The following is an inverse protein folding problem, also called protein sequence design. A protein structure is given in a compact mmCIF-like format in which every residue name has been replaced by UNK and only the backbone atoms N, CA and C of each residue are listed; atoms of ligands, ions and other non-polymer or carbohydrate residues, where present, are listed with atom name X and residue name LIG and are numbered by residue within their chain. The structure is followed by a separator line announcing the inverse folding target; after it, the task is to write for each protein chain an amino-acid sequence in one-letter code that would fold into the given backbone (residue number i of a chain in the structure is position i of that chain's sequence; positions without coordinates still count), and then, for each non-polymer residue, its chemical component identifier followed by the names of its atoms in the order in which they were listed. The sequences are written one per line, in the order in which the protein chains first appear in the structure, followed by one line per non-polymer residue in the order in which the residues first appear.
data_IF_269774051851
#
_entry.id   IF_269774051851
#
_cell.length_a   1.000
_cell.length_b   1.000
_cell.length_c   1.000
_cell.angle_alpha   90.00
_cell.angle_beta   90.00
_cell.angle_gamma   90.00
#
_symmetry.space_group_name_H-M   'P 1'
#
loop_
_entity.id
_entity.type
_entity.pdbx_description
1 polymer ?
#
# COMPACT_ATOMS: atom_id res chain seq x y z
N UNK A 1 -6.25 25.58 -44.85
CA UNK A 1 -6.71 23.93 -44.50
C UNK A 1 -6.19 23.13 -43.09
N UNK A 2 -7.56 23.27 -42.46
CA UNK A 2 -7.50 22.88 -41.07
C UNK A 2 -6.88 21.17 -41.02
N UNK A 3 -5.88 20.56 -40.73
CA UNK A 3 -6.37 19.26 -40.06
C UNK A 3 -6.63 18.83 -38.98
N UNK A 4 -7.57 17.83 -38.95
CA UNK A 4 -7.79 17.36 -37.26
C UNK A 4 -6.52 16.02 -36.83
N UNK A 5 -6.96 16.37 -35.07
CA UNK A 5 -6.26 15.24 -34.53
C UNK A 5 -7.69 14.24 -34.31
N UNK A 6 -7.14 12.72 -34.53
CA UNK A 6 -8.16 11.84 -34.54
C UNK A 6 -8.39 11.86 -32.80
N UNK A 7 -9.58 11.94 -32.27
CA UNK A 7 -10.47 11.82 -30.75
C UNK A 7 -10.11 10.06 -30.48
N UNK A 8 -10.10 10.17 -29.37
CA UNK A 8 -10.12 8.85 -28.73
C UNK A 8 -11.58 8.14 -27.86
N UNK A 9 -12.01 7.65 -28.33
CA UNK A 9 -12.85 6.86 -28.66
C UNK A 9 -12.67 5.73 -27.08
N UNK A 10 -12.58 5.89 -25.38
CA UNK A 10 -13.02 4.86 -24.60
C UNK A 10 -14.18 4.89 -23.83
N UNK A 11 -14.64 3.93 -24.01
CA UNK A 11 -16.39 3.64 -23.61
C UNK A 11 -16.43 3.72 -21.50
N UNK A 12 -16.50 4.56 -21.43
CA UNK A 12 -16.87 4.74 -19.38
C UNK A 12 -17.83 3.48 -19.78
N UNK A 13 -17.98 2.61 -18.86
CA UNK A 13 -19.09 2.08 -18.07
C UNK A 13 -18.92 2.64 -16.43
N UNK A 14 -19.85 3.19 -16.35
CA UNK A 14 -20.79 3.64 -15.77
C UNK A 14 -21.01 3.12 -14.06
N UNK A 15 -20.48 3.92 -13.55
CA UNK A 15 -20.56 3.66 -11.48
C UNK A 15 -22.18 4.07 -11.78
N UNK A 16 -23.30 2.49 -11.33
CA UNK A 16 -24.16 2.84 -10.70
C UNK A 16 -24.69 3.32 -9.54
N UNK A 17 -25.45 4.54 -9.62
CA UNK A 17 -26.07 5.21 -8.26
C UNK A 17 -27.38 4.52 -8.28
N UNK A 18 -27.34 3.99 -7.01
CA UNK A 18 -28.74 2.92 -6.24
C UNK A 18 -28.80 3.75 -4.91
N UNK A 19 -28.92 5.25 -4.80
CA UNK A 19 -29.28 5.56 -3.72
C UNK A 19 -30.65 5.56 -3.01
N UNK A 20 -30.37 4.41 -1.44
CA UNK A 20 -31.89 4.53 -0.58
C UNK A 20 -31.40 5.67 0.60
N UNK A 21 -32.39 6.99 0.57
CA UNK A 21 -31.97 7.99 1.76
C UNK A 21 -32.45 7.56 3.08
N UNK A 22 -31.42 6.98 4.17
CA UNK A 22 -31.55 7.26 5.10
C UNK A 22 -31.00 8.28 5.63
N UNK A 23 -32.30 8.73 6.70
CA UNK A 23 -31.98 10.02 7.51
C UNK A 23 -31.27 9.66 8.92
N UNK A 24 -30.32 10.48 9.08
CA UNK A 24 -29.53 10.95 10.42
C UNK A 24 -28.16 11.02 9.90
N UNK A 25 -27.10 12.33 10.63
CA UNK A 25 -26.13 12.66 9.94
C UNK A 25 -24.94 11.94 10.47
N UNK A 26 -25.17 10.27 10.32
CA UNK A 26 -24.55 9.64 10.54
C UNK A 26 -23.06 9.22 9.38
N UNK A 27 -21.79 8.72 9.78
CA UNK A 27 -20.70 8.32 9.00
C UNK A 27 -20.68 6.90 9.04
N UNK A 28 -22.43 6.56 8.25
CA UNK A 28 -22.61 4.90 8.18
C UNK A 28 -22.67 4.36 7.10
N UNK A 29 -21.60 5.18 6.43
CA UNK A 29 -20.80 4.79 4.55
C UNK A 29 -19.71 4.10 5.27
N UNK A 30 -20.11 2.57 5.34
CA UNK A 30 -18.72 2.05 5.67
C UNK A 30 -17.65 2.24 5.22
N UNK A 31 -16.47 2.84 5.64
CA UNK A 31 -14.98 3.14 5.14
C UNK A 31 -14.28 2.02 5.50
N UNK A 32 -13.52 1.76 4.91
CA UNK A 32 -13.01 0.10 4.96
C UNK A 32 -11.19 1.00 4.19
N UNK A 33 -10.86 0.90 5.00
CA UNK A 33 -9.12 1.00 4.79
C UNK A 33 -8.79 0.21 4.93
N UNK A 34 -7.59 -0.18 3.36
CA UNK A 34 -6.91 -1.58 3.61
C UNK A 34 -5.07 -0.86 3.84
N UNK A 35 -4.70 -1.18 4.70
CA UNK A 35 -3.56 -0.39 5.16
C UNK A 35 -2.16 -1.55 4.50
N UNK A 36 -1.46 -1.34 3.49
CA UNK A 36 -0.42 -2.57 3.83
C UNK A 36 1.43 -2.02 3.47
N UNK A 37 1.79 -2.81 4.19
CA UNK A 37 3.60 -2.34 4.35
C UNK A 37 4.25 -3.68 3.57
N UNK A 38 4.97 -3.00 3.02
CA UNK A 38 6.35 -4.18 2.26
C UNK A 38 7.65 -3.84 2.56
N UNK A 39 8.15 -4.08 3.35
CA UNK A 39 9.42 -3.41 4.06
C UNK A 39 10.53 -4.40 2.87
N UNK A 40 11.32 -3.32 2.43
CA UNK A 40 12.47 -4.30 1.87
C UNK A 40 13.99 -3.87 2.28
N UNK A 41 14.84 -5.10 2.23
CA UNK A 41 16.34 -4.32 2.88
C UNK A 41 16.95 -4.86 1.45
N UNK A 42 17.75 -3.88 1.21
CA UNK A 42 19.21 -3.99 0.09
C UNK A 42 20.02 -4.87 0.38
N UNK A 43 20.30 -5.46 -0.27
CA UNK A 43 21.41 -6.58 -0.17
C UNK A 43 22.15 -6.43 -1.11
N UNK A 44 23.82 -7.09 -0.79
CA UNK A 44 24.97 -6.88 -1.45
C UNK A 44 25.19 -8.04 -2.57
N UNK A 45 24.11 -9.11 -2.63
CA UNK A 45 23.93 -9.99 -3.36
C UNK A 45 22.74 -9.89 -4.42
N UNK A 46 23.06 -9.97 -5.66
CA UNK A 46 21.75 -10.23 -6.81
C UNK A 46 21.10 -11.51 -6.77
N UNK A 47 19.83 -11.57 -5.99
CA UNK A 47 19.15 -12.91 -5.96
C UNK A 47 18.13 -12.83 -7.15
N UNK A 48 17.48 -14.15 -7.37
CA UNK A 48 16.59 -14.53 -8.17
C UNK A 48 15.06 -14.29 -7.51
N UNK A 49 14.30 -13.21 -8.14
CA UNK A 49 12.90 -13.43 -8.26
C UNK A 49 12.28 -14.02 -9.37
N UNK A 50 10.96 -14.76 -8.88
CA UNK A 50 10.08 -15.25 -9.77
C UNK A 50 9.08 -14.67 -10.23
N UNK A 51 8.45 -14.57 -11.29
CA UNK A 51 7.36 -13.72 -11.80
C UNK A 51 6.15 -14.39 -11.44
N UNK A 52 5.39 -14.42 -10.57
CA UNK A 52 3.87 -15.41 -10.32
C UNK A 52 2.58 -14.62 -11.81
N UNK A 53 2.04 -15.50 -12.37
CA UNK A 53 1.02 -15.24 -12.93
C UNK A 53 -0.35 -15.91 -12.52
N UNK A 54 -1.76 -15.91 -12.50
CA UNK A 54 -3.16 -15.22 -12.37
C UNK A 54 -2.80 -16.97 -13.47
N UNK A 55 -3.20 -17.76 -12.99
CA UNK A 55 -3.23 -19.29 -13.54
C UNK A 55 -4.87 -19.45 -13.28
N UNK A 56 -5.91 -19.62 -12.53
CA UNK A 56 -7.25 -19.66 -12.63
C UNK A 56 -7.92 -19.34 -11.05
N UNK A 57 -9.46 -19.22 -11.39
CA UNK A 57 -10.04 -19.01 -10.34
C UNK A 57 -10.95 -17.23 -9.73
N UNK A 58 -10.77 -16.80 -8.70
CA UNK A 58 -11.57 -16.09 -8.13
C UNK A 58 -11.27 -15.55 -6.71
N UNK A 59 -11.25 -14.92 -5.84
CA UNK A 59 -11.62 -15.06 -4.55
C UNK A 59 -10.68 -15.69 -3.77
N UNK A 60 -11.14 -16.71 -2.90
CA UNK A 60 -10.77 -17.72 -2.31
C UNK A 60 -10.35 -18.92 -3.06
N UNK A 61 -10.75 -19.37 -4.37
CA UNK A 61 -10.53 -19.95 -5.11
C UNK A 61 -9.67 -19.29 -6.28
N UNK A 62 -8.74 -18.82 -5.96
CA UNK A 62 -7.81 -18.27 -6.75
C UNK A 62 -6.18 -18.42 -6.93
N UNK A 63 -6.05 -18.97 -7.82
CA UNK A 63 -4.59 -19.38 -7.93
C UNK A 63 -3.03 -19.33 -8.84
N UNK A 64 -2.03 -19.08 -8.08
CA UNK A 64 -1.24 -18.21 -8.62
C UNK A 64 0.27 -19.01 -8.84
N UNK A 65 0.93 -19.20 -9.71
CA UNK A 65 1.96 -19.86 -9.83
C UNK A 65 2.90 -19.26 -10.56
N UNK A 66 4.40 -20.40 -10.74
CA UNK A 66 5.70 -19.69 -11.21
C UNK A 66 4.97 -19.70 -12.86
N UNK A 67 4.91 -18.36 -13.33
CA UNK A 67 5.21 -18.05 -14.94
C UNK A 67 6.21 -18.83 -15.41
N UNK A 68 6.27 -19.63 -16.27
CA UNK A 68 6.79 -20.67 -16.79
C UNK A 68 6.87 -20.86 -18.87
N UNK A 69 8.11 -20.80 -19.33
CA UNK A 69 7.66 -21.11 -20.64
C UNK A 69 6.84 -22.53 -20.98
N UNK A 70 6.55 -22.23 -21.87
CA UNK A 70 5.21 -23.25 -22.24
C UNK A 70 6.05 -24.73 -22.74
N UNK A 71 5.44 -25.63 -22.53
CA UNK A 71 5.87 -27.20 -21.82
C UNK A 71 5.63 -27.88 -23.32
N UNK A 72 5.01 -27.76 -24.02
CA UNK A 72 4.39 -28.06 -25.38
C UNK A 72 5.66 -28.05 -26.48
N UNK A 73 7.11 -27.69 -26.30
CA UNK A 73 8.36 -27.80 -26.86
C UNK A 73 8.83 -28.74 -25.54
N UNK A 74 8.38 -30.18 -26.28
CA UNK A 74 9.04 -31.67 -25.26
C UNK A 74 10.38 -31.17 -25.14
N UNK A 75 11.37 -30.64 -26.18
CA UNK A 75 12.52 -30.55 -26.29
C UNK A 75 13.29 -29.60 -24.74
N UNK A 76 12.38 -28.78 -24.26
CA UNK A 76 13.09 -27.97 -23.35
C UNK A 76 12.07 -28.05 -21.46
N UNK A 77 12.73 -28.36 -21.12
CA UNK A 77 11.75 -28.15 -19.41
C UNK A 77 11.52 -26.56 -19.40
N UNK A 78 10.39 -26.32 -19.21
CA UNK A 78 9.35 -25.05 -18.91
C UNK A 78 10.41 -24.17 -17.96
N UNK A 79 11.01 -23.40 -18.56
CA UNK A 79 12.17 -22.34 -17.56
C UNK A 79 11.25 -21.38 -16.86
N UNK A 80 11.12 -21.02 -15.81
CA UNK A 80 10.51 -19.76 -15.06
C UNK A 80 11.06 -18.84 -15.48
N UNK A 81 9.99 -17.94 -15.67
CA UNK A 81 10.44 -16.26 -15.99
C UNK A 81 10.85 -15.56 -14.11
N UNK A 82 12.01 -14.66 -14.77
CA UNK A 82 12.47 -14.12 -13.41
C UNK A 82 13.45 -12.95 -13.43
N UNK A 83 13.65 -12.20 -12.56
CA UNK A 83 13.88 -11.56 -12.45
C UNK A 83 15.31 -11.21 -11.35
N UNK A 84 16.44 -10.50 -11.52
CA UNK A 84 17.79 -10.14 -11.16
C UNK A 84 17.00 -9.04 -9.76
N UNK A 85 17.11 -8.88 -8.71
CA UNK A 85 16.72 -8.25 -7.27
C UNK A 85 18.02 -8.12 -6.55
N UNK A 86 18.26 -7.61 -5.86
CA UNK A 86 19.39 -6.69 -4.71
C UNK A 86 17.99 -6.55 -3.93
N UNK A 87 17.16 -6.26 -3.72
CA UNK A 87 16.05 -6.41 -2.77
C UNK A 87 15.47 -7.66 -2.28
N UNK A 88 15.63 -7.46 -1.22
CA UNK A 88 14.63 -8.61 -0.31
C UNK A 88 13.79 -8.37 0.64
N UNK A 89 12.27 -9.02 0.53
CA UNK A 89 11.36 -8.26 1.42
C UNK A 89 11.99 -9.07 3.31
N UNK A 90 11.60 -8.04 3.74
CA UNK A 90 11.62 -8.43 5.08
C UNK A 90 10.06 -8.97 5.52
N UNK A 91 10.64 -10.38 6.07
CA UNK A 91 9.21 -11.10 7.05
C UNK A 91 9.99 -10.69 8.69
N UNK A 92 9.00 -10.56 9.27
CA UNK A 92 8.95 -10.97 10.79
C UNK A 92 7.53 -11.25 11.52
N UNK A 93 7.74 -12.25 12.63
CA UNK A 93 6.61 -12.16 13.56
C UNK A 93 6.51 -10.95 14.87
N UNK A 94 7.10 -10.12 14.47
CA UNK A 94 7.39 -9.33 15.61
C UNK A 94 7.20 -8.09 14.80
N UNK A 95 6.25 -7.92 13.40
CA UNK A 95 5.98 -6.88 12.80
C UNK A 95 4.71 -5.74 13.51
N UNK A 96 4.33 -4.35 14.03
CA UNK A 96 3.38 -3.95 14.54
C UNK A 96 3.03 -2.70 13.62
N UNK A 97 1.74 -2.71 13.98
CA UNK A 97 1.03 -1.42 13.32
C UNK A 97 0.47 -0.19 15.06
N UNK A 98 0.49 0.79 14.91
CA UNK A 98 0.43 1.87 15.40
C UNK A 98 -0.66 2.40 14.97
N UNK A 99 -1.77 2.89 15.50
CA UNK A 99 -2.83 3.95 15.17
C UNK A 99 -3.00 5.05 15.96
N UNK A 100 -2.31 6.21 16.11
CA UNK A 100 -2.02 7.60 16.67
C UNK A 100 -3.02 8.63 16.12
N UNK A 101 -3.96 9.55 16.88
CA UNK A 101 -4.33 10.38 16.54
C UNK A 101 -3.74 11.44 16.73
N UNK A 102 -3.38 12.35 15.93
CA UNK A 102 -2.60 13.49 15.60
C UNK A 102 -3.22 14.74 16.46
N UNK A 103 -4.45 15.07 16.19
CA UNK A 103 -5.26 16.18 16.76
C UNK A 103 -6.47 15.90 16.90
N UNK A 104 -7.37 15.74 17.62
CA UNK A 104 -8.83 15.72 17.37
C UNK A 104 -9.68 16.95 17.17
N UNK A 105 -8.97 18.15 16.78
CA UNK A 105 -10.14 19.24 16.69
C UNK A 105 -9.50 19.95 15.03
N UNK A 106 -8.49 19.20 14.63
CA UNK A 106 -8.36 19.16 12.95
C UNK A 106 -8.60 18.03 12.27
N UNK A 107 -9.94 19.13 11.94
CA UNK A 107 -10.66 17.80 10.22
C UNK A 107 -10.17 18.33 8.91
N UNK A 108 -9.76 19.68 9.04
CA UNK A 108 -9.55 20.07 7.07
C UNK A 108 -8.19 19.44 6.89
N UNK A 109 -8.44 17.98 5.82
CA UNK A 109 -7.80 17.31 5.03
C UNK A 109 -6.94 18.02 3.93
N UNK A 110 -6.03 18.73 4.55
CA UNK A 110 -4.74 19.57 3.82
C UNK A 110 -4.08 18.30 3.07
N UNK A 111 -3.22 18.88 1.77
CA UNK A 111 -1.96 17.51 1.80
C UNK A 111 -1.01 18.56 0.97
N UNK A 112 0.43 17.92 1.30
CA UNK A 112 0.72 16.72 2.66
C UNK A 112 0.11 17.28 3.89
N UNK A 113 0.18 16.22 4.67
CA UNK A 113 0.18 17.01 6.01
C UNK A 113 0.87 17.49 6.79
N UNK A 114 0.00 18.61 7.59
CA UNK A 114 0.62 19.89 8.52
C UNK A 114 1.50 19.16 9.39
N UNK A 115 1.54 17.70 10.31
CA UNK A 115 2.38 17.28 11.17
C UNK A 115 3.60 16.93 10.98
N UNK A 116 4.02 16.49 9.68
CA UNK A 116 5.22 16.41 9.19
C UNK A 116 6.20 16.93 10.38
N UNK A 117 7.26 16.20 11.13
CA UNK A 117 8.13 16.21 11.98
C UNK A 117 7.50 17.07 13.25
N UNK A 118 6.45 17.18 13.65
CA UNK A 118 5.87 18.02 15.11
C UNK A 118 5.64 16.99 16.29
N UNK A 119 5.73 15.37 15.76
CA UNK A 119 5.68 14.84 16.88
C UNK A 119 6.75 14.00 17.33
N UNK A 120 7.11 13.44 18.35
CA UNK A 120 8.49 12.98 18.46
C UNK A 120 8.07 11.55 18.89
N UNK A 121 8.94 10.40 18.14
CA UNK A 121 8.56 8.78 18.51
C UNK A 121 9.59 8.92 19.66
N UNK A 122 8.50 8.20 20.46
CA UNK A 122 9.26 7.53 22.15
C UNK A 122 9.29 5.92 21.70
N UNK A 123 10.77 5.53 21.80
CA UNK A 123 11.21 4.21 21.32
C UNK A 123 11.02 3.64 22.70
N UNK A 124 10.86 3.78 23.74
CA UNK A 124 10.73 3.16 25.48
C UNK A 124 8.88 2.52 25.26
N UNK A 125 8.15 3.47 25.24
CA UNK A 125 6.89 3.54 25.08
C UNK A 125 6.26 3.11 23.72
N UNK A 126 6.58 2.50 22.84
CA UNK A 126 6.50 2.94 21.23
C UNK A 126 4.85 4.09 20.55
N UNK A 127 5.27 5.58 21.45
CA UNK A 127 4.09 6.36 21.35
C UNK A 127 4.60 7.19 20.32
N UNK A 128 3.91 7.96 19.65
CA UNK A 128 4.61 9.48 19.49
C UNK A 128 3.90 10.58 20.21
N UNK A 129 5.19 10.97 21.37
CA UNK A 129 4.35 12.16 21.98
C UNK A 129 3.42 13.30 21.66
N UNK A 130 2.39 13.35 22.42
CA UNK A 130 1.73 14.14 22.07
C UNK A 130 0.49 13.51 21.29
N UNK A 131 0.38 12.76 20.53
CA UNK A 131 -0.47 12.47 19.52
C UNK A 131 -1.45 10.90 20.90
N UNK A 132 -2.79 10.73 20.73
CA UNK A 132 -3.23 9.97 21.34
C UNK A 132 -2.98 8.65 20.73
N UNK A 133 -2.67 7.92 21.31
CA UNK A 133 -2.31 6.30 20.51
C UNK A 133 -4.12 5.52 20.95
N UNK A 134 -4.41 4.97 20.17
CA UNK A 134 -5.48 4.23 19.94
C UNK A 134 -5.85 2.93 19.83
N UNK A 135 -4.13 2.79 19.55
CA UNK A 135 -4.27 0.99 18.79
C UNK A 135 -2.59 0.46 18.75
N UNK A 136 -2.26 0.00 19.44
CA UNK A 136 -1.13 -1.26 19.09
C UNK A 136 -1.49 -2.10 18.78
N UNK A 137 -1.10 -3.16 17.72
CA UNK A 137 -1.56 -4.34 17.32
C UNK A 137 -0.50 -5.53 16.65
N UNK A 138 -0.45 -6.46 16.90
CA UNK A 138 0.38 -7.38 16.14
C UNK A 138 0.11 -6.86 14.56
N UNK A 139 1.41 -6.93 13.80
CA UNK A 139 0.93 -6.51 12.31
C UNK A 139 1.26 -7.98 11.37
N UNK A 140 0.80 -9.18 11.30
CA UNK A 140 0.90 -10.38 10.78
C UNK A 140 1.19 -9.94 9.21
N UNK A 141 2.17 -10.61 8.63
CA UNK A 141 2.41 -11.36 7.13
C UNK A 141 1.19 -11.85 6.29
N UNK A 142 0.90 -11.28 5.14
CA UNK A 142 0.16 -12.44 4.20
C UNK A 142 1.09 -12.23 3.17
N UNK A 143 0.50 -13.53 2.72
CA UNK A 143 0.47 -13.77 1.21
C UNK A 143 0.01 -12.96 1.12
N UNK A 144 0.24 -12.06 -0.51
CA UNK A 144 -0.19 -11.70 -1.36
C UNK A 144 -0.45 -12.34 -2.36
N UNK A 145 -1.74 -12.23 -3.64
CA UNK A 145 -1.80 -12.90 -4.86
C UNK A 145 -0.43 -12.54 -5.46
N UNK A 146 0.00 -11.97 -5.54
CA UNK A 146 1.46 -12.15 -6.12
C UNK A 146 2.75 -12.75 -5.74
N UNK A 147 2.47 -13.91 -4.97
CA UNK A 147 2.99 -14.46 -4.09
C UNK A 147 4.87 -14.04 -3.16
N UNK A 148 3.83 -12.58 -2.49
CA UNK A 148 5.07 -11.76 -2.10
C UNK A 148 4.58 -11.90 -0.84
N UNK A 149 5.37 -11.32 0.28
CA UNK A 149 5.04 -11.15 1.95
C UNK A 149 4.20 -9.72 1.78
N UNK A 150 3.27 -9.64 2.32
CA UNK A 150 2.54 -8.24 2.61
C UNK A 150 2.35 -8.08 3.93
N UNK A 151 2.65 -7.18 4.84
CA UNK A 151 1.52 -6.89 6.23
C UNK A 151 0.35 -6.12 5.25
N UNK A 152 -1.00 -6.62 5.63
CA UNK A 152 -2.00 -6.14 5.60
C UNK A 152 -3.11 -6.10 6.70
N UNK A 153 -3.27 -5.13 6.83
CA UNK A 153 -4.24 -5.11 7.95
C UNK A 153 -5.74 -4.08 7.26
N UNK A 154 -7.19 -4.89 7.53
CA UNK A 154 -8.23 -4.12 7.50
C UNK A 154 -8.74 -2.88 8.51
N UNK A 155 -8.80 -1.92 8.58
CA UNK A 155 -9.03 -1.04 9.16
C UNK A 155 -10.61 -0.44 8.75
N UNK A 156 -11.48 -1.60 9.71
CA UNK A 156 -13.14 -1.28 9.61
C UNK A 156 -13.44 0.03 10.64
N UNK A 157 -13.05 1.39 10.12
CA UNK A 157 -13.48 2.80 10.87
C UNK A 157 -14.70 2.54 11.65
N UNK A 158 -15.82 1.78 11.17
CA UNK A 158 -17.04 1.47 11.98
C UNK A 158 -16.96 0.57 12.79
N UNK A 159 -16.19 0.07 13.31
CA UNK A 159 -15.99 -0.77 14.56
C UNK A 159 -15.10 -0.72 15.16
N UNK A 160 -14.06 0.15 14.86
CA UNK A 160 -12.83 0.75 15.49
C UNK A 160 -13.23 1.38 16.68
N UNK A 161 -12.99 1.11 17.59
CA UNK A 161 -12.97 1.22 19.13
C UNK A 161 -11.86 2.72 19.50
N UNK A 162 -12.67 3.51 19.45
CA UNK A 162 -11.92 4.94 19.76
C UNK A 162 -12.36 5.71 21.32
N UNK A 163 -11.15 5.87 22.28
CA UNK A 163 -11.09 6.50 23.26
C UNK A 163 -12.43 7.48 23.48
N UNK A 164 -13.04 7.85 24.47
CA UNK A 164 -13.85 8.99 24.86
C UNK A 164 -13.60 10.17 24.90
N UNK A 165 -14.09 10.90 23.87
CA UNK A 165 -13.63 12.34 22.90
C UNK A 165 -12.97 12.52 21.95
N UNK A 166 -12.54 11.39 21.68
CA UNK A 166 -11.63 11.54 19.91
C UNK A 166 -12.61 10.82 18.74
N UNK A 167 -12.96 11.87 18.28
CA UNK A 167 -13.47 12.54 16.77
C UNK A 167 -12.84 11.00 15.80
N UNK A 168 -13.47 10.24 15.06
CA UNK A 168 -13.14 9.20 13.75
C UNK A 168 -12.20 9.91 12.89
N UNK A 169 -12.90 10.95 12.74
CA UNK A 169 -12.54 12.11 11.71
C UNK A 169 -11.42 12.87 11.73
N UNK A 170 -10.64 13.45 10.96
CA UNK A 170 -9.36 14.41 11.08
C UNK A 170 -7.95 13.36 10.45
N UNK A 171 -6.81 13.77 11.64
CA UNK A 171 -5.86 13.64 10.83
C UNK A 171 -5.18 12.21 12.22
N UNK A 172 -4.92 11.42 11.64
CA UNK A 172 -4.04 10.15 12.07
C UNK A 172 -3.13 9.55 11.42
N UNK A 173 -2.13 8.93 12.58
CA UNK A 173 -0.34 8.36 12.15
C UNK A 173 -0.44 7.21 12.27
N UNK A 174 -0.70 6.09 11.40
CA UNK A 174 -0.06 4.96 11.17
C UNK A 174 1.16 4.66 10.92
N UNK A 175 1.78 3.55 11.79
CA UNK A 175 3.24 3.33 12.07
C UNK A 175 3.45 1.95 11.63
N UNK A 176 4.22 1.63 11.33
CA UNK A 176 4.73 0.35 10.95
C UNK A 176 6.28 0.22 11.80
N UNK A 177 6.52 -0.47 12.85
CA UNK A 177 7.57 -0.74 13.37
C UNK A 177 7.94 -2.70 14.18
N UNK A 178 9.15 -3.02 13.76
CA UNK A 178 9.76 -4.28 14.44
C UNK A 178 10.79 -4.25 14.96
N UNK A 179 11.12 -4.79 16.35
CA UNK A 179 12.51 -4.68 17.25
C UNK A 179 13.61 -4.98 15.97
N UNK A 180 13.75 -5.89 15.30
CA UNK A 180 14.45 -6.96 14.55
C UNK A 180 14.98 -5.93 12.93
N UNK A 181 14.05 -5.02 12.90
CA UNK A 181 13.51 -4.42 11.13
C UNK A 181 14.74 -3.49 11.49
N UNK A 182 15.89 -2.64 10.61
CA UNK A 182 16.56 -1.59 10.71
C UNK A 182 16.72 -0.64 9.54
N UNK A 183 15.87 0.16 9.53
CA UNK A 183 15.74 1.29 8.66
C UNK A 183 17.04 1.64 8.51
N UNK A 184 17.33 2.34 7.13
CA UNK A 184 18.50 3.29 6.92
C UNK A 184 18.06 4.33 6.13
N UNK A 185 18.76 6.09 6.43
CA UNK A 185 18.48 6.70 5.25
C UNK A 185 18.51 6.39 3.75
N UNK A 186 18.52 5.46 3.08
CA UNK A 186 18.59 4.94 2.19
C UNK A 186 17.24 4.14 1.34
N UNK A 187 16.81 3.58 2.48
CA UNK A 187 15.15 2.53 2.87
C UNK A 187 14.30 3.31 1.58
N UNK A 188 14.24 2.03 0.85
CA UNK A 188 13.14 2.95 -0.26
C UNK A 188 11.68 3.10 -0.16
N UNK A 189 10.82 3.71 -0.02
CA UNK A 189 9.66 4.05 0.64
C UNK A 189 8.53 4.11 -0.99
N UNK A 190 8.95 3.12 -2.21
CA UNK A 190 8.80 2.70 -3.19
C UNK A 190 8.80 1.91 -3.03
N UNK A 191 7.86 0.71 -4.38
CA UNK A 191 8.05 -0.26 -4.43
C UNK A 191 9.34 -0.57 -6.00
N UNK A 192 10.07 -1.14 -5.59
CA UNK A 192 11.64 -1.11 -6.55
C UNK A 192 11.08 -1.47 -7.76
N UNK A 193 11.47 -0.30 -8.64
CA UNK A 193 11.28 -1.03 -9.90
C UNK A 193 12.09 -2.25 -10.13
N UNK A 194 11.53 -3.53 -10.78
CA UNK A 194 11.33 -4.67 -11.30
C UNK A 194 11.93 -4.27 -12.75
N UNK A 195 13.33 -5.21 -13.31
CA UNK A 195 13.91 -4.68 -14.45
C UNK A 195 12.70 -6.27 -15.09
N UNK A 196 12.73 -6.22 -16.90
CA UNK A 196 11.60 -6.49 -17.54
C UNK A 196 12.41 -8.07 -17.17
N UNK A 197 11.30 -8.76 -17.42
CA UNK A 197 11.41 -10.45 -17.34
C UNK A 197 11.70 -11.02 -18.40
N UNK A 198 12.68 -11.92 -18.63
CA UNK A 198 13.04 -12.92 -19.60
C UNK A 198 12.55 -14.15 -19.10
N UNK A 199 12.30 -15.01 -20.55
CA UNK A 199 12.61 -16.65 -20.10
C UNK A 199 14.27 -16.37 -19.53
N UNK A 200 13.90 -17.57 -18.38
CA UNK A 200 15.21 -17.77 -17.75
C UNK A 200 15.47 -18.62 -18.96
N UNK A 201 16.80 -18.83 -20.04
CA UNK A 201 17.83 -19.66 -20.34
C UNK A 201 19.25 -19.50 -19.60
N UNK A 202 19.80 -20.34 -19.81
CA UNK A 202 21.68 -19.71 -19.38
C UNK A 202 22.17 -18.03 -19.53
N UNK A 203 22.73 -17.38 -19.55
CA UNK A 203 22.84 -15.90 -18.95
C UNK A 203 23.21 -15.48 -20.30
N UNK A 204 22.54 -14.94 -21.20
CA UNK A 204 23.13 -13.95 -21.56
C UNK A 204 23.10 -12.81 -21.70
N UNK A 205 24.18 -12.17 -22.22
CA UNK A 205 24.81 -10.74 -21.28
C UNK A 205 24.22 -9.24 -21.73
N UNK A 206 23.13 -9.77 -22.99
CA UNK A 206 22.38 -7.80 -23.74
C UNK A 206 21.03 -8.08 -23.59
N UNK A 207 20.77 -7.52 -22.15
CA UNK A 207 19.53 -7.01 -22.31
C UNK A 207 18.89 -5.24 -21.73
N UNK A 208 19.54 -4.45 -22.64
CA UNK A 208 18.96 -2.88 -22.64
C UNK A 208 18.17 -2.54 -23.07
N UNK A 209 17.16 -3.00 -23.00
CA UNK A 209 15.88 -1.48 -23.35
C UNK A 209 14.78 -1.27 -22.52
N UNK A 210 14.42 -0.19 -22.62
CA UNK A 210 13.12 0.66 -21.25
C UNK A 210 11.89 0.07 -21.96
N UNK A 211 10.55 0.23 -20.58
CA UNK A 211 9.27 0.41 -21.11
C UNK A 211 9.05 1.58 -19.62
N UNK A 212 8.37 2.09 -19.93
CA UNK A 212 7.62 3.26 -19.17
C UNK A 212 6.24 2.92 -17.96
N UNK A 213 6.38 2.31 -17.11
CA UNK A 213 4.62 2.57 -16.17
C UNK A 213 4.13 3.88 -16.00
N UNK A 214 2.58 3.21 -16.52
CA UNK A 214 1.89 4.78 -16.12
C UNK A 214 2.34 5.51 -15.00
N UNK A 215 1.80 6.87 -15.15
CA UNK A 215 2.17 8.08 -13.83
C UNK A 215 0.58 7.64 -13.20
N UNK A 216 0.71 7.33 -12.42
CA UNK A 216 0.06 6.90 -10.82
C UNK A 216 -0.23 8.87 -10.52
N UNK A 217 -1.12 9.09 -10.64
CA UNK A 217 -1.50 10.39 -9.75
C UNK A 217 -0.98 10.43 -8.44
N UNK A 218 0.52 11.06 -8.31
CA UNK A 218 1.21 11.03 -7.32
C UNK A 218 0.41 10.62 -6.11
N UNK A 219 1.34 9.90 -4.65
CA UNK A 219 0.24 9.54 -3.53
C UNK A 219 -0.51 10.70 -2.69
N UNK A 220 -1.58 10.87 -2.26
CA UNK A 220 -2.61 11.57 -1.64
C UNK A 220 -1.84 11.69 -0.65
N UNK A 221 -0.84 10.75 -0.19
CA UNK A 221 -0.58 10.76 1.48
C UNK A 221 1.51 10.12 1.17
N UNK A 222 1.99 11.07 1.76
CA UNK A 222 3.95 10.42 1.80
C UNK A 222 4.20 9.83 2.53
N UNK A 223 4.56 8.36 2.79
CA UNK A 223 5.10 7.27 3.88
C UNK A 223 6.98 8.16 3.90
N UNK A 224 6.79 8.25 5.73
CA UNK A 224 8.02 8.62 6.11
C UNK A 224 8.95 7.48 6.49
N UNK A 225 9.74 7.06 6.10
CA UNK A 225 11.20 6.61 6.84
C UNK A 225 12.20 7.30 8.46
N UNK A 226 11.79 6.90 9.01
CA UNK A 226 12.60 7.50 10.19
C UNK A 226 13.65 6.54 10.52
N UNK A 227 14.75 6.42 10.09
CA UNK A 227 15.47 5.42 10.19
C UNK A 227 16.86 5.66 11.90
N UNK A 228 16.33 7.11 12.30
CA UNK A 228 17.07 6.86 13.62
C UNK A 228 15.92 6.39 14.63
N UNK A 229 14.91 5.97 14.62
CA UNK A 229 14.31 5.25 15.48
C UNK A 229 13.47 4.13 15.10
N UNK A 230 14.02 3.84 13.78
CA UNK A 230 13.78 2.48 12.77
C UNK A 230 12.17 2.35 13.00
N UNK A 231 11.67 2.97 12.56
CA UNK A 231 10.10 3.46 12.01
C UNK A 231 10.01 3.86 10.71
N UNK A 232 8.81 3.47 9.90
CA UNK A 232 7.86 3.86 8.61
C UNK A 232 6.33 4.23 9.45
N UNK A 233 6.44 5.49 8.41
CA UNK A 233 5.09 6.06 9.20
C UNK A 233 4.23 6.84 7.98
N UNK A 234 3.02 6.50 7.59
CA UNK A 234 1.86 7.56 6.99
C UNK A 234 1.12 8.49 7.82
N UNK A 235 0.55 9.55 7.28
CA UNK A 235 -0.06 10.51 8.17
C UNK A 235 -1.51 10.45 6.71
N UNK A 236 -2.36 10.23 7.28
CA UNK A 236 -3.60 10.11 6.90
C UNK A 236 -4.95 10.86 7.18
N UNK A 237 -5.58 11.64 6.58
CA UNK A 237 -6.54 12.25 6.93
C UNK A 237 -7.79 11.77 6.78
N UNK A 238 -8.74 11.39 7.48
CA UNK A 238 -10.39 11.03 7.15
C UNK A 238 -11.11 12.26 7.29
N UNK A 239 -12.01 12.65 6.44
CA UNK A 239 -12.90 13.37 6.19
C UNK A 239 -14.15 13.25 7.16
N UNK A 240 -15.32 14.22 7.18
CA UNK A 240 -16.44 13.79 7.88
C UNK A 240 -16.93 13.79 6.20
N UNK A 241 -17.99 12.67 6.18
CA UNK A 241 -19.04 12.36 5.19
C UNK A 241 -19.77 13.43 5.04
N UNK A 242 -19.66 14.68 3.96
CA UNK A 242 -20.67 15.44 3.42
C UNK A 242 -21.85 14.51 3.35
N UNK A 243 -23.00 15.25 3.85
CA UNK A 243 -24.64 14.62 3.31
C UNK A 243 -24.73 15.64 2.62
N UNK A 244 -24.30 15.14 0.68
CA UNK A 244 -25.40 15.95 -0.16
C UNK A 244 -26.75 16.32 0.34
N UNK A 245 -26.64 17.93 -0.22
CA UNK A 245 -27.64 18.54 0.42
C UNK A 245 -29.18 18.34 -0.70
N UNK A 246 -30.10 18.21 -0.27
CA UNK A 246 -31.00 17.83 -1.56
C UNK A 246 -31.50 19.45 -2.17
N UNK A 247 -31.63 19.31 -3.28
CA UNK A 247 -32.20 20.52 -4.02
C UNK A 247 -33.88 20.38 -3.66
N UNK A 248 -34.18 21.71 -3.33
CA UNK A 248 -35.84 21.66 -2.77
C UNK A 248 -36.56 21.86 -4.21
N UNK A 249 -37.70 20.72 -4.66
CA UNK A 249 -38.13 21.09 -5.60
C UNK A 249 -39.45 22.25 -5.70
#
# INVERSE_FOLDING_TARGET
MAGRTPSANASGRDVRRLGRQSRDGDLDHVVHIRVETTPFAVTNLVQRGFQMWHVFGQGPNELWGVHTTDPADLATPGAPYGYATNYAIIHTPNARIGFAKLNSAAETCASPSPYAGSFQWNPTSHLWVGAIQVEDGAYTPELNIGGKFVYGYNWQMKKFIVPAGVDKAGWWRLTFYAPEIQFTATTAIAPPVLPDSAPMTPPNPGLTTRIAIAADTGPLYTPVVDFVNHITYIDICLAEARGGSGKPR
#
